data_IF_208538489018
#
_entry.id   IF_208538489018
#
_cell.length_a   1.000
_cell.length_b   1.000
_cell.length_c   1.000
_cell.angle_alpha   90.00
_cell.angle_beta   90.00
_cell.angle_gamma   90.00
#
_symmetry.space_group_name_H-M   'P 1'
#
loop_
_entity.id
_entity.type
_entity.pdbx_description
1 polymer ?
#
# COMPACT_ATOMS: atom_id res chain seq x y z
N UNK A 1 -22.51 28.51 19.15
CA UNK A 1 -22.46 28.10 19.83
C UNK A 1 -23.06 26.12 20.25
N UNK A 2 -22.19 25.66 20.33
CA UNK A 2 -21.58 24.77 20.74
C UNK A 2 -22.04 24.11 22.16
N UNK A 3 -22.91 23.39 22.03
CA UNK A 3 -23.61 23.13 23.21
C UNK A 3 -22.74 21.50 23.52
N UNK A 4 -21.95 21.49 24.28
CA UNK A 4 -21.49 20.58 25.24
C UNK A 4 -22.49 19.58 26.10
N UNK A 5 -22.76 18.71 25.65
CA UNK A 5 -23.78 17.48 26.42
C UNK A 5 -22.62 17.05 27.58
N UNK A 6 -22.30 17.97 28.89
CA UNK A 6 -21.41 16.77 29.46
C UNK A 6 -22.30 15.93 30.08
N UNK A 7 -22.00 14.53 29.45
CA UNK A 7 -22.61 13.31 29.99
C UNK A 7 -22.09 12.82 31.61
N UNK A 8 -22.78 13.30 32.01
CA UNK A 8 -22.31 12.82 33.57
C UNK A 8 -23.09 11.32 33.51
N UNK A 9 -21.71 10.10 33.68
CA UNK A 9 -20.77 8.90 34.11
C UNK A 9 -21.75 9.17 35.49
N UNK A 10 -22.60 8.19 36.11
CA UNK A 10 -22.68 7.39 37.51
C UNK A 10 -21.26 7.05 37.94
N UNK A 11 -21.30 7.43 39.33
CA UNK A 11 -19.96 7.27 39.91
C UNK A 11 -19.47 5.13 39.53
N UNK A 12 -20.88 4.54 39.88
CA UNK A 12 -20.78 3.07 39.63
C UNK A 12 -20.64 2.45 38.49
N UNK A 13 -20.53 3.32 37.06
CA UNK A 13 -20.10 3.02 35.79
C UNK A 13 -19.28 3.39 35.48
N UNK A 14 -18.26 4.30 36.25
CA UNK A 14 -16.89 5.17 35.51
C UNK A 14 -15.68 3.70 36.23
N UNK A 15 -15.47 3.63 34.65
CA UNK A 15 -13.99 2.32 35.15
C UNK A 15 -13.03 3.20 35.86
N UNK A 16 -12.36 2.47 36.33
CA UNK A 16 -11.62 2.61 37.67
C UNK A 16 -9.97 2.36 36.63
N UNK A 17 -9.47 3.52 36.64
CA UNK A 17 -8.07 3.16 35.85
C UNK A 17 -7.32 2.23 36.24
N UNK A 18 -7.76 2.09 38.01
CA UNK A 18 -6.85 0.88 38.75
C UNK A 18 -7.21 -0.23 38.20
N UNK A 19 -8.65 -0.31 38.20
CA UNK A 19 -9.19 -1.50 38.20
C UNK A 19 -8.96 -2.65 36.95
N UNK A 20 -9.18 -1.65 35.94
CA UNK A 20 -8.82 -2.05 34.42
C UNK A 20 -7.39 -2.57 34.21
N UNK A 21 -6.15 -1.49 34.93
CA UNK A 21 -5.03 -2.13 34.95
C UNK A 21 -4.73 -3.51 35.45
N UNK A 22 -5.48 -3.70 36.76
CA UNK A 22 -5.42 -4.87 37.79
C UNK A 22 -6.09 -6.49 36.63
N UNK A 23 -7.07 -5.92 35.87
CA UNK A 23 -7.85 -6.92 35.07
C UNK A 23 -7.48 -7.35 34.03
N UNK A 24 -6.30 -6.48 32.82
CA UNK A 24 -5.86 -6.24 32.08
C UNK A 24 -4.30 -7.17 32.66
N UNK A 25 -3.53 -6.80 33.03
CA UNK A 25 -2.16 -7.58 33.81
C UNK A 25 -2.38 -9.26 34.34
N UNK A 26 -3.63 -9.38 35.31
CA UNK A 26 -4.51 -10.69 35.26
C UNK A 26 -4.99 -11.26 33.81
N UNK A 27 -5.68 -10.78 32.82
CA UNK A 27 -5.81 -11.62 31.68
C UNK A 27 -4.60 -12.01 30.58
N UNK A 28 -3.91 -11.12 30.90
CA UNK A 28 -2.17 -11.13 30.27
C UNK A 28 -1.63 -12.21 31.12
N UNK A 29 -1.79 -12.82 32.26
CA UNK A 29 -0.84 -13.74 33.02
C UNK A 29 -1.57 -14.96 32.50
N UNK A 30 -3.32 -15.09 32.60
CA UNK A 30 -4.36 -16.21 32.20
C UNK A 30 -3.90 -16.78 30.76
N UNK A 31 -3.71 -15.70 30.01
CA UNK A 31 -3.11 -15.82 28.41
C UNK A 31 -1.94 -16.69 28.62
N UNK A 32 -1.06 -16.14 29.17
CA UNK A 32 0.89 -16.62 29.07
C UNK A 32 0.45 -18.15 29.65
N UNK A 33 -0.33 -18.21 30.62
CA UNK A 33 -0.01 -19.34 31.52
C UNK A 33 -1.04 -20.72 30.53
N UNK A 34 -1.95 -20.29 29.75
CA UNK A 34 -2.75 -20.97 28.88
C UNK A 34 -1.99 -21.31 27.81
N UNK A 35 -1.22 -20.36 26.94
CA UNK A 35 -0.19 -20.49 26.08
C UNK A 35 1.04 -21.52 26.51
N UNK A 36 1.27 -21.73 27.46
CA UNK A 36 2.58 -22.53 28.05
C UNK A 36 2.01 -23.52 27.81
N UNK A 37 1.21 -24.14 28.55
CA UNK A 37 0.65 -25.53 28.54
C UNK A 37 -0.02 -26.11 27.22
N UNK A 38 -0.45 -25.22 26.54
CA UNK A 38 -0.60 -25.22 24.92
C UNK A 38 0.57 -25.51 24.36
N UNK A 39 1.49 -25.27 24.45
CA UNK A 39 3.46 -24.94 24.23
C UNK A 39 4.09 -26.52 24.77
N UNK A 40 3.80 -26.91 25.94
CA UNK A 40 4.26 -27.79 26.94
C UNK A 40 3.32 -28.93 26.07
N UNK A 41 2.30 -29.11 25.92
CA UNK A 41 1.42 -29.68 25.18
C UNK A 41 1.88 -30.40 23.88
N UNK A 42 2.71 -29.47 23.45
CA UNK A 42 2.85 -29.98 21.90
C UNK A 42 2.12 -29.81 20.83
N UNK A 43 1.15 -28.55 21.40
CA UNK A 43 0.48 -28.25 20.19
C UNK A 43 1.04 -27.30 19.58
N UNK A 44 1.84 -26.50 19.21
CA UNK A 44 3.04 -26.05 18.14
C UNK A 44 3.72 -26.95 17.38
N UNK A 45 3.65 -28.30 17.97
CA UNK A 45 4.84 -29.06 17.29
C UNK A 45 4.02 -29.75 15.63
N UNK A 46 2.88 -29.79 15.68
CA UNK A 46 2.14 -30.91 14.19
C UNK A 46 1.64 -29.10 13.39
N UNK A 47 2.53 -28.18 13.42
CA UNK A 47 2.33 -27.30 12.22
C UNK A 47 3.30 -27.30 10.92
N UNK A 48 2.49 -27.82 9.86
CA UNK A 48 3.45 -28.09 8.56
C UNK A 48 4.20 -27.40 8.27
N UNK A 49 4.20 -25.72 8.82
CA UNK A 49 4.86 -24.92 8.12
C UNK A 49 5.68 -24.30 9.48
N UNK A 50 6.01 -25.25 11.11
CA UNK A 50 6.30 -24.73 11.79
C UNK A 50 8.51 -24.43 11.48
N UNK A 51 9.20 -23.28 11.67
CA UNK A 51 10.22 -23.42 11.51
C UNK A 51 10.53 -22.63 10.28
N UNK A 52 9.58 -23.02 9.73
CA UNK A 52 9.91 -22.70 8.15
C UNK A 52 10.04 -21.50 8.05
N UNK A 53 10.84 -20.52 7.18
CA UNK A 53 10.66 -19.03 7.15
C UNK A 53 9.49 -18.18 6.03
N UNK A 54 8.82 -17.68 6.32
CA UNK A 54 7.58 -17.08 6.15
C UNK A 54 7.71 -16.53 4.15
N UNK A 55 7.41 -16.94 3.44
CA UNK A 55 7.58 -16.62 1.93
C UNK A 55 6.93 -15.54 2.20
N UNK A 56 8.19 -14.49 2.66
CA UNK A 56 7.80 -12.82 2.32
C UNK A 56 8.38 -12.81 0.55
N UNK A 57 7.45 -13.19 0.03
CA UNK A 57 7.48 -12.51 -1.31
C UNK A 57 7.82 -11.19 -1.42
N UNK A 58 8.51 -10.36 -2.59
CA UNK A 58 8.62 -8.98 -2.53
C UNK A 58 7.21 -8.09 -2.92
N UNK A 59 6.18 -8.86 -3.34
CA UNK A 59 4.34 -8.16 -2.74
C UNK A 59 4.42 -7.64 -1.41
N UNK A 60 5.06 -8.90 -0.50
CA UNK A 60 4.39 -8.46 1.23
C UNK A 60 5.30 -7.30 2.33
N UNK A 61 6.61 -7.10 1.47
CA UNK A 61 7.54 -5.97 1.46
C UNK A 61 7.06 -4.48 1.50
N UNK A 62 6.10 -4.94 0.38
CA UNK A 62 5.10 -3.32 0.31
C UNK A 62 4.28 -3.04 1.69
N UNK A 63 4.47 -1.75 2.36
CA UNK A 63 3.85 -1.06 3.42
C UNK A 63 2.22 -1.26 3.50
N UNK A 64 1.64 -1.88 2.64
CA UNK A 64 0.60 -1.81 1.78
C UNK A 64 -0.17 -3.17 1.23
N UNK A 65 0.71 -4.26 1.76
CA UNK A 65 0.66 -5.24 1.04
C UNK A 65 -0.64 -5.71 1.39
N UNK A 66 -1.42 -5.41 2.82
CA UNK A 66 -2.58 -6.60 3.17
C UNK A 66 -3.56 -5.51 2.58
N UNK A 67 -3.70 -4.17 2.77
CA UNK A 67 -4.54 -2.99 1.49
C UNK A 67 -5.21 -3.42 0.39
N UNK A 68 -3.37 -3.80 -0.42
CA UNK A 68 -3.26 -3.87 -1.49
C UNK A 68 -4.34 -5.22 -1.86
N UNK A 69 -3.94 -6.06 -1.49
CA UNK A 69 -4.34 -7.83 -1.09
C UNK A 69 -5.65 -7.45 -1.46
N UNK A 70 -6.53 -6.76 0.18
CA UNK A 70 -8.51 -6.93 0.05
C UNK A 70 -8.45 -6.51 -1.52
N UNK A 71 -8.06 -5.30 -1.55
CA UNK A 71 -8.33 -3.70 -2.89
C UNK A 71 -8.32 -5.22 -4.22
N UNK A 72 -7.51 -5.83 -4.04
CA UNK A 72 -7.35 -6.41 -5.22
C UNK A 72 -8.77 -8.03 -5.30
N UNK A 73 -8.78 -8.10 -4.00
CA UNK A 73 -9.88 -9.58 -4.12
C UNK A 73 -11.60 -8.95 -3.74
N UNK A 74 -11.23 -7.23 -3.69
CA UNK A 74 -12.37 -6.78 -4.06
C UNK A 74 -12.48 -6.14 -5.30
N UNK A 75 -11.87 -6.80 -6.35
CA UNK A 75 -11.64 -6.34 -7.76
C UNK A 75 -12.08 -4.50 -8.16
N UNK A 76 -10.98 -4.57 -6.99
CA UNK A 76 -11.10 -2.58 -6.79
C UNK A 76 -9.66 -2.58 -7.76
N UNK A 77 -9.81 -1.80 -8.98
CA UNK A 77 -8.47 -1.27 -9.47
C UNK A 77 -7.65 -0.49 -9.38
N UNK A 78 -6.14 -0.95 -8.99
CA UNK A 78 -5.02 -0.03 -8.35
C UNK A 78 -5.12 1.32 -8.99
N UNK A 79 -4.92 2.87 -7.62
CA UNK A 79 -4.93 4.26 -8.32
C UNK A 79 -3.87 3.90 -9.57
N UNK A 80 -2.48 3.45 -9.55
CA UNK A 80 -1.21 3.37 -10.23
C UNK A 80 -1.68 3.07 -11.64
N UNK A 81 -3.07 1.97 -11.98
CA UNK A 81 -3.39 1.66 -13.26
C UNK A 81 -4.15 3.19 -14.04
N UNK A 82 -4.71 3.94 -13.48
CA UNK A 82 -5.17 5.17 -13.95
C UNK A 82 -4.40 6.29 -14.45
N UNK A 83 -3.33 6.32 -13.45
CA UNK A 83 -2.03 7.12 -14.04
C UNK A 83 -1.25 6.42 -15.04
N UNK A 84 -1.20 5.01 -15.03
CA UNK A 84 -0.24 4.38 -16.02
C UNK A 84 -0.71 4.81 -17.27
N UNK A 85 -2.26 4.59 -18.27
CA UNK A 85 -3.02 5.70 -18.96
C UNK A 85 -3.08 6.76 -19.21
N UNK A 86 -3.00 7.29 -18.02
CA UNK A 86 -3.15 9.19 -18.17
C UNK A 86 -1.21 9.14 -18.78
N UNK A 87 0.01 8.71 -18.26
CA UNK A 87 1.37 8.70 -18.85
C UNK A 87 1.09 8.22 -20.18
N UNK A 88 0.75 7.27 -20.57
CA UNK A 88 0.07 6.40 -22.14
C UNK A 88 -0.23 8.20 -22.93
N UNK A 89 -1.35 8.41 -22.31
CA UNK A 89 -2.29 9.37 -23.53
C UNK A 89 -1.28 10.42 -23.63
N UNK A 90 -0.61 11.04 -22.36
CA UNK A 90 0.43 12.25 -22.58
C UNK A 90 1.26 12.04 -24.03
N UNK A 91 2.13 11.17 -23.70
CA UNK A 91 3.30 10.57 -24.08
C UNK A 91 2.85 10.08 -25.49
N UNK A 92 1.29 9.81 -26.22
CA UNK A 92 0.67 10.15 -27.50
C UNK A 92 0.74 10.88 -27.85
N UNK A 93 -0.03 12.55 -27.33
CA UNK A 93 0.03 13.83 -27.13
C UNK A 93 1.15 14.34 -27.74
N UNK A 94 2.05 14.08 -26.76
CA UNK A 94 3.38 14.65 -27.46
C UNK A 94 3.77 13.86 -28.96
N UNK A 95 3.83 12.81 -28.78
CA UNK A 95 4.25 11.80 -30.50
C UNK A 95 2.90 12.63 -31.51
N UNK A 96 1.74 12.77 -31.05
CA UNK A 96 1.06 13.50 -32.00
C UNK A 96 1.18 14.42 -32.83
N UNK A 97 1.48 15.59 -31.71
CA UNK A 97 1.61 16.82 -31.81
C UNK A 97 3.42 17.08 -32.78
N UNK A 98 4.27 15.89 -32.36
CA UNK A 98 5.33 16.33 -33.28
C UNK A 98 5.12 15.65 -34.95
N UNK A 99 4.55 14.69 -34.88
CA UNK A 99 4.09 13.69 -36.34
C UNK A 99 2.76 15.66 -36.93
N UNK A 100 1.66 16.00 -36.49
CA UNK A 100 1.24 17.41 -36.90
C UNK A 100 2.45 18.58 -37.36
N UNK A 101 3.70 17.55 -37.23
CA UNK A 101 4.92 19.30 -38.11
C UNK A 101 4.32 20.51 -37.04
N UNK A 102 3.87 20.43 -35.31
CA UNK A 102 4.25 21.23 -34.45
C UNK A 102 5.23 21.21 -33.93
N UNK A 103 5.85 22.82 -33.52
CA UNK A 103 7.25 23.08 -33.16
C UNK A 103 6.99 22.88 -31.55
N UNK A 104 7.46 21.65 -30.78
CA UNK A 104 7.06 21.22 -29.58
C UNK A 104 8.62 20.86 -29.00
N UNK A 105 8.86 21.68 -27.74
CA UNK A 105 9.89 21.72 -27.01
C UNK A 105 10.06 20.35 -26.73
N UNK A 106 10.78 19.24 -26.43
CA UNK A 106 10.78 18.33 -26.02
C UNK A 106 10.99 18.32 -24.61
N UNK A 107 12.12 18.73 -24.34
CA UNK A 107 12.88 19.12 -23.22
C UNK A 107 11.31 19.35 -22.24
N UNK A 108 10.67 20.30 -22.09
CA UNK A 108 9.71 21.22 -21.69
C UNK A 108 8.65 20.23 -21.55
N UNK A 109 7.78 19.51 -22.69
CA UNK A 109 7.27 18.66 -22.63
C UNK A 109 6.70 17.26 -21.49
N UNK A 110 8.27 16.71 -22.12
CA UNK A 110 8.80 15.31 -21.09
C UNK A 110 8.53 15.06 -19.81
N UNK A 111 9.35 17.22 -19.26
CA UNK A 111 9.40 17.29 -17.67
C UNK A 111 8.38 16.67 -16.71
N UNK A 112 7.04 17.01 -17.10
CA UNK A 112 5.90 16.85 -16.70
C UNK A 112 5.26 15.48 -16.52
N UNK A 113 5.89 14.28 -17.85
CA UNK A 113 5.59 13.52 -17.89
C UNK A 113 6.82 12.41 -16.74
N UNK A 114 7.92 12.79 -16.58
CA UNK A 114 8.53 12.24 -15.97
C UNK A 114 8.18 12.26 -14.38
N UNK A 115 7.26 13.52 -14.16
CA UNK A 115 7.02 13.48 -12.66
C UNK A 115 5.87 12.44 -12.56
N UNK A 116 5.34 12.14 -13.04
CA UNK A 116 4.15 11.10 -13.51
C UNK A 116 4.48 10.29 -13.14
N UNK A 117 5.56 10.08 -14.29
CA UNK A 117 6.44 8.32 -13.76
C UNK A 117 7.16 8.19 -13.02
N UNK A 118 7.79 9.40 -12.08
CA UNK A 118 7.74 9.34 -10.51
C UNK A 118 7.10 8.69 -9.80
N UNK A 119 5.59 9.46 -9.41
CA UNK A 119 4.89 8.89 -8.57
C UNK A 119 4.44 7.49 -8.90
N UNK A 120 4.16 7.44 -10.54
CA UNK A 120 3.57 5.71 -10.82
C UNK A 120 4.67 4.77 -10.02
N UNK A 121 6.06 4.88 -10.29
CA UNK A 121 6.97 4.18 -9.79
C UNK A 121 7.05 3.91 -8.29
N UNK A 122 6.87 4.94 -7.41
CA UNK A 122 6.52 4.49 -5.96
C UNK A 122 5.30 4.08 -5.70
N UNK A 123 4.11 4.05 -6.04
CA UNK A 123 2.54 3.20 -6.21
C UNK A 123 2.97 2.02 -6.91
N UNK A 124 3.38 1.62 -7.96
CA UNK A 124 3.23 0.33 -8.53
C UNK A 124 4.60 -0.77 -7.91
N UNK A 125 4.23 -2.08 -7.84
CA UNK A 125 4.81 -3.04 -7.68
C UNK A 125 6.22 -2.88 -8.66
N UNK A 126 7.49 -3.60 -7.75
CA UNK A 126 8.62 -3.47 -8.34
C UNK A 126 8.61 -3.89 -9.76
N UNK A 127 8.30 -4.73 -10.05
CA UNK A 127 8.25 -5.54 -11.35
C UNK A 127 7.34 -4.72 -12.66
N UNK A 128 6.64 -3.81 -11.96
CA UNK A 128 5.85 -2.78 -13.17
C UNK A 128 6.25 -1.38 -13.06
N UNK A 129 7.80 -1.25 -12.52
CA UNK A 129 8.18 -0.03 -12.75
C UNK A 129 9.05 0.39 -14.24
N UNK A 130 8.50 1.46 -14.71
CA UNK A 130 9.37 2.30 -15.58
C UNK A 130 10.08 2.96 -15.25
N UNK A 131 11.08 3.16 -16.87
CA UNK A 131 12.08 4.17 -17.14
C UNK A 131 11.89 5.48 -17.07
N UNK A 132 12.27 6.74 -16.65
CA UNK A 132 12.27 7.66 -17.44
C UNK A 132 12.60 8.03 -18.40
N UNK A 133 11.22 9.23 -19.56
CA UNK A 133 11.41 9.13 -20.73
C UNK A 133 12.31 10.42 -20.64
N UNK A 134 12.94 10.08 -22.38
CA UNK A 134 14.31 10.78 -22.69
C UNK A 134 13.73 11.38 -24.13
N UNK A 135 13.61 12.76 -23.88
CA UNK A 135 13.52 13.59 -25.20
C UNK A 135 13.93 12.75 -26.87
N UNK A 136 15.07 12.07 -27.23
CA UNK A 136 16.06 11.42 -28.47
C UNK A 136 15.16 10.01 -28.06
N UNK A 137 14.35 9.76 -27.67
CA UNK A 137 13.87 8.03 -27.29
C UNK A 137 13.08 7.96 -27.25
N UNK A 138 11.42 9.03 -27.17
CA UNK A 138 10.07 8.95 -26.56
C UNK A 138 9.60 7.69 -27.56
N UNK A 139 10.07 7.72 -28.67
CA UNK A 139 9.21 7.31 -30.00
C UNK A 139 9.23 5.59 -29.58
N UNK A 140 10.82 5.09 -29.08
CA UNK A 140 10.89 3.45 -29.08
C UNK A 140 10.27 3.27 -27.43
N UNK A 141 10.30 4.38 -26.51
CA UNK A 141 9.92 4.23 -25.00
C UNK A 141 8.96 4.01 -24.86
N UNK A 142 7.64 4.89 -26.11
CA UNK A 142 6.05 4.29 -26.07
C UNK A 142 5.91 3.15 -26.48
N UNK A 143 6.65 2.70 -27.02
CA UNK A 143 6.28 0.67 -27.18
C UNK A 143 5.90 0.38 -25.89
N UNK A 144 7.33 0.80 -24.73
CA UNK A 144 6.77 0.25 -23.50
C UNK A 144 5.79 0.55 -22.52
N UNK A 145 4.45 1.26 -22.81
CA UNK A 145 3.26 1.68 -22.29
C UNK A 145 2.67 1.34 -23.33
N UNK A 146 2.47 0.95 -24.73
CA UNK A 146 1.30 -0.05 -25.09
C UNK A 146 1.46 -0.95 -24.47
#
# INVERSE_FOLDING_TARGET
MANSKNQFVPGEVRESSEETRYSEVQVSSWLDEAFKDFEKGGGLQDNPHKGKRLAVDDAHQSENYALNSILKNANVLPPWLELQHKIRDEIKKVLDALDSGKQVELETAVFPINEMIKKYNLSCPFPMQKTRIFPEKIRTQYEKWV
#
